data_IF_051329480199
#
_entry.id   IF_051329480199
#
_cell.length_a   1.000
_cell.length_b   1.000
_cell.length_c   1.000
_cell.angle_alpha   90.00
_cell.angle_beta   90.00
_cell.angle_gamma   90.00
#
_symmetry.space_group_name_H-M   'P 1'
#
loop_
_entity.id
_entity.type
_entity.pdbx_description
1 polymer ?
#
# COMPACT_ATOMS: atom_id res chain seq x y z
N UNK A 1 -8.15 27.90 7.08
CA UNK A 1 -7.33 26.78 7.36
C UNK A 1 -6.24 26.68 6.10
N UNK A 2 -5.29 26.28 7.27
CA UNK A 2 -3.90 26.26 6.99
C UNK A 2 -3.25 25.05 5.68
N UNK A 3 -3.84 24.37 5.67
CA UNK A 3 -3.71 23.21 4.70
C UNK A 3 -4.77 22.62 4.10
N UNK A 4 -4.97 21.84 2.87
CA UNK A 4 -6.26 20.86 2.98
C UNK A 4 -5.60 19.64 1.70
N UNK A 5 -6.08 18.88 2.39
CA UNK A 5 -5.63 17.27 1.85
C UNK A 5 -6.76 16.73 1.02
N UNK A 6 -6.16 16.67 -0.60
CA UNK A 6 -6.95 15.98 -1.44
C UNK A 6 -6.70 14.98 -2.46
N UNK A 7 -7.40 14.16 -3.24
CA UNK A 7 -6.58 13.29 -4.09
C UNK A 7 -6.72 14.07 -5.78
N UNK A 8 -5.95 13.08 -6.31
CA UNK A 8 -6.01 13.32 -8.16
C UNK A 8 -6.69 12.18 -8.27
N UNK A 9 -6.86 12.38 -9.42
CA UNK A 9 -7.56 10.80 -9.75
C UNK A 9 -7.07 10.25 -10.34
N UNK A 10 -7.02 9.20 -11.06
CA UNK A 10 -6.00 9.11 -11.75
C UNK A 10 -7.01 8.51 -12.80
N UNK A 11 -8.02 7.94 -12.89
CA UNK A 11 -9.30 7.63 -14.41
C UNK A 11 -9.19 9.22 -14.97
N UNK A 12 -8.69 10.35 -14.49
CA UNK A 12 -9.11 11.97 -14.19
C UNK A 12 -7.96 12.17 -15.51
N UNK A 13 -6.73 11.77 -14.70
CA UNK A 13 -5.51 12.01 -15.65
C UNK A 13 -5.25 11.13 -16.71
N UNK A 14 -5.31 9.50 -16.47
CA UNK A 14 -5.19 8.59 -17.29
C UNK A 14 -6.72 7.94 -17.44
N UNK A 15 -7.14 7.87 -18.54
CA UNK A 15 -8.83 7.75 -18.53
C UNK A 15 -8.82 6.31 -18.94
N UNK A 16 -7.54 5.63 -19.76
CA UNK A 16 -7.14 4.62 -20.48
C UNK A 16 -6.57 3.72 -19.33
N UNK A 17 -5.97 4.51 -17.97
CA UNK A 17 -4.95 3.60 -17.02
C UNK A 17 -3.64 3.97 -17.18
N UNK A 18 -2.86 3.88 -18.26
CA UNK A 18 -1.91 4.15 -18.58
C UNK A 18 -1.27 5.25 -19.52
N UNK A 19 -0.23 6.09 -19.36
CA UNK A 19 0.43 6.71 -19.97
C UNK A 19 0.19 6.57 -21.79
N UNK A 20 0.50 5.24 -22.37
CA UNK A 20 0.21 4.81 -23.89
C UNK A 20 -1.16 5.31 -24.36
N UNK A 21 -2.01 4.86 -23.31
CA UNK A 21 -3.62 5.20 -23.52
C UNK A 21 -4.11 6.80 -23.37
N UNK A 22 -3.18 7.78 -23.56
CA UNK A 22 -3.08 8.81 -23.59
C UNK A 22 -3.30 9.74 -22.31
N UNK A 23 -2.54 11.23 -22.10
CA UNK A 23 -2.94 11.86 -20.88
C UNK A 23 -3.95 13.17 -21.33
N UNK A 24 -5.04 12.96 -20.54
CA UNK A 24 -5.83 14.10 -20.03
C UNK A 24 -6.09 15.10 -19.87
N UNK A 25 -5.57 16.27 -20.88
CA UNK A 25 -5.24 17.52 -20.14
C UNK A 25 -6.21 17.99 -19.53
N UNK A 26 -7.58 18.40 -19.69
CA UNK A 26 -8.16 19.25 -19.07
C UNK A 26 -8.55 18.46 -17.43
N UNK A 27 -8.10 17.49 -17.50
CA UNK A 27 -7.85 16.18 -15.84
C UNK A 27 -6.45 17.43 -15.32
N UNK A 28 -5.52 17.61 -15.99
CA UNK A 28 -4.39 18.37 -15.17
C UNK A 28 -4.86 19.94 -15.34
N UNK A 29 -5.41 20.22 -15.84
CA UNK A 29 -5.63 21.98 -16.07
C UNK A 29 -6.44 22.24 -15.07
N UNK A 30 -7.61 21.17 -14.10
CA UNK A 30 -8.72 21.01 -13.49
C UNK A 30 -7.63 21.12 -12.11
N UNK A 31 -6.78 20.66 -11.89
CA UNK A 31 -5.77 20.30 -10.59
C UNK A 31 -4.70 21.40 -10.89
N UNK A 32 -4.17 21.93 -11.68
CA UNK A 32 -3.60 23.24 -11.64
C UNK A 32 -4.71 24.55 -11.22
N UNK A 33 -5.47 24.68 -11.58
CA UNK A 33 -6.14 25.64 -11.45
C UNK A 33 -6.82 25.74 -9.85
N UNK A 34 -7.09 24.29 -9.04
CA UNK A 34 -7.28 23.59 -7.96
C UNK A 34 -6.13 24.72 -6.92
N UNK A 35 -5.13 23.77 -7.17
CA UNK A 35 -3.74 23.98 -6.36
C UNK A 35 -3.45 25.70 -6.31
N UNK A 36 -3.20 26.07 -7.59
CA UNK A 36 -3.22 28.02 -7.61
C UNK A 36 -4.12 28.20 -6.93
N UNK A 37 -5.19 28.02 -6.92
CA UNK A 37 -6.13 28.63 -6.00
C UNK A 37 -6.35 28.34 -4.56
N UNK A 38 -5.75 27.44 -4.19
CA UNK A 38 -5.71 26.93 -2.46
C UNK A 38 -3.98 27.99 -2.19
N UNK A 39 -2.80 27.88 -3.28
CA UNK A 39 -1.68 28.46 -2.56
C UNK A 39 -1.99 30.26 -2.91
N UNK A 40 -2.97 30.84 -3.66
CA UNK A 40 -3.65 32.55 -3.64
C UNK A 40 -4.47 32.19 -2.36
N UNK A 41 -4.66 31.37 -1.77
CA UNK A 41 -5.13 31.63 -0.79
C UNK A 41 -4.34 31.61 0.66
N UNK A 42 -3.31 31.44 0.53
CA UNK A 42 -2.09 30.49 1.46
C UNK A 42 -2.49 29.63 2.11
N UNK A 43 -3.39 28.66 1.46
CA UNK A 43 -3.85 27.18 1.90
C UNK A 43 -2.51 26.59 1.58
N UNK A 44 -1.75 25.64 1.82
CA UNK A 44 -1.20 24.51 1.56
C UNK A 44 -1.76 23.04 1.17
N UNK A 45 -1.56 22.45 0.17
CA UNK A 45 -1.91 21.39 -0.76
C UNK A 45 -1.40 20.41 0.22
N UNK A 46 -1.92 19.32 -0.15
CA UNK A 46 -1.68 17.69 1.02
C UNK A 46 -2.05 16.99 -0.11
N UNK A 47 -1.71 16.18 -1.30
CA UNK A 47 -2.17 15.37 -2.31
C UNK A 47 -1.85 14.21 -2.26
N UNK A 48 -2.82 13.43 -2.44
CA UNK A 48 -3.44 11.91 -2.00
C UNK A 48 -2.50 11.30 -3.67
N UNK A 49 -2.21 10.62 -4.05
CA UNK A 49 -2.01 9.91 -5.18
C UNK A 49 -3.25 9.09 -5.39
N UNK A 50 -3.59 7.89 -4.73
CA UNK A 50 -4.61 7.13 -4.97
C UNK A 50 -5.81 6.97 -3.65
N UNK A 51 -6.61 7.02 -3.95
CA UNK A 51 -7.35 6.96 -3.31
C UNK A 51 -8.39 6.19 -3.43
N UNK A 52 -8.24 5.15 -3.66
CA UNK A 52 -9.12 3.88 -4.07
C UNK A 52 -9.93 3.87 -5.73
N UNK A 53 -9.61 4.85 -6.30
CA UNK A 53 -9.59 5.50 -7.66
C UNK A 53 -9.34 4.46 -8.81
N UNK A 54 -9.50 3.01 -8.99
CA UNK A 54 -7.78 2.48 -9.50
C UNK A 54 -8.90 3.16 -11.31
N UNK A 55 -8.77 3.16 -12.29
CA UNK A 55 -9.31 2.98 -13.60
C UNK A 55 -9.77 1.70 -13.79
N UNK A 56 -11.59 2.06 -13.93
CA UNK A 56 -11.60 0.27 -14.41
C UNK A 56 -11.48 -0.32 -14.94
N UNK A 57 -10.80 0.32 -15.94
CA UNK A 57 -9.87 -0.17 -17.55
C UNK A 57 -8.42 -1.08 -17.09
N UNK A 58 -7.91 -0.94 -15.82
CA UNK A 58 -6.90 -1.54 -15.19
C UNK A 58 -7.49 -3.15 -14.44
N UNK A 59 -8.63 -2.71 -13.56
CA UNK A 59 -8.84 -4.06 -13.17
C UNK A 59 -9.36 -4.36 -14.56
N UNK A 60 -9.81 -4.64 -15.14
CA UNK A 60 -10.37 -5.29 -16.42
C UNK A 60 -9.45 -5.91 -17.02
N UNK A 61 -8.11 -5.15 -17.29
CA UNK A 61 -7.33 -5.52 -18.11
C UNK A 61 -6.43 -6.49 -17.47
N UNK A 62 -6.24 -6.68 -16.22
CA UNK A 62 -5.57 -7.61 -15.03
C UNK A 62 -5.47 -7.70 -13.98
N UNK A 63 -7.07 -7.09 -13.50
CA UNK A 63 -7.69 -7.49 -11.92
C UNK A 63 -6.83 -6.22 -11.03
N UNK A 64 -6.32 -5.26 -12.14
CA UNK A 64 -5.62 -4.43 -11.11
C UNK A 64 -4.60 -4.38 -9.78
N UNK A 65 -4.81 -4.10 -9.07
CA UNK A 65 -3.89 -4.24 -7.56
C UNK A 65 -3.38 -6.42 -7.25
N UNK A 66 -4.45 -7.20 -7.89
CA UNK A 66 -4.26 -8.37 -7.80
C UNK A 66 -2.67 -8.79 -8.76
N UNK A 67 -2.50 -8.01 -9.82
CA UNK A 67 -1.26 -7.73 -10.55
C UNK A 67 0.08 -7.10 -10.57
N UNK A 68 0.88 -7.76 -10.73
CA UNK A 68 1.88 -6.87 -10.64
C UNK A 68 2.05 -5.66 -11.70
N UNK A 69 1.38 -6.05 -12.53
CA UNK A 69 1.91 -5.04 -13.48
C UNK A 69 1.23 -3.62 -12.80
N UNK A 70 0.31 -3.54 -11.91
CA UNK A 70 -0.04 -2.36 -11.32
C UNK A 70 1.18 -1.39 -11.23
N UNK A 71 2.03 -2.30 -10.35
CA UNK A 71 3.21 -1.31 -9.50
C UNK A 71 3.95 -0.26 -10.50
N UNK A 72 4.14 -0.70 -12.05
CA UNK A 72 4.49 0.27 -13.17
C UNK A 72 3.63 1.39 -13.80
N UNK A 73 2.54 0.48 -13.42
CA UNK A 73 1.95 1.58 -14.07
C UNK A 73 1.54 2.79 -12.97
N UNK A 74 1.39 2.55 -11.75
CA UNK A 74 1.23 3.40 -10.77
C UNK A 74 2.61 4.27 -10.60
N UNK A 75 3.50 3.54 -11.05
CA UNK A 75 4.68 4.58 -10.76
C UNK A 75 4.96 5.55 -12.26
N UNK A 76 4.56 5.00 -12.96
CA UNK A 76 3.96 5.98 -14.64
C UNK A 76 3.44 7.33 -14.10
N UNK A 77 1.58 6.98 -13.50
CA UNK A 77 1.01 7.73 -13.14
C UNK A 77 1.40 8.74 -11.90
N UNK A 78 1.98 8.20 -11.04
CA UNK A 78 3.00 8.94 -9.98
C UNK A 78 3.95 10.15 -10.36
N UNK A 79 5.00 9.49 -11.03
CA UNK A 79 6.00 10.43 -11.98
C UNK A 79 5.30 11.37 -12.75
N UNK A 80 4.07 11.09 -13.35
CA UNK A 80 3.61 12.20 -13.85
C UNK A 80 2.77 13.24 -13.31
N UNK A 81 2.10 12.43 -12.01
CA UNK A 81 1.81 13.86 -11.01
C UNK A 81 3.05 14.57 -10.64
N UNK A 82 4.31 14.00 -10.30
CA UNK A 82 5.34 14.82 -9.73
C UNK A 82 5.75 15.90 -10.85
N UNK A 83 5.96 15.79 -12.22
CA UNK A 83 6.17 16.21 -13.21
C UNK A 83 5.45 17.90 -13.22
N UNK A 84 3.67 17.05 -12.96
CA UNK A 84 3.04 18.47 -13.26
C UNK A 84 2.90 19.37 -12.66
N UNK A 85 2.68 18.40 -11.20
CA UNK A 85 2.02 19.37 -9.78
C UNK A 85 3.47 19.59 -8.70
N UNK A 86 4.28 19.08 -9.19
CA UNK A 86 5.09 19.21 -7.90
C UNK A 86 6.46 20.33 -7.66
N UNK A 87 6.33 21.14 -8.82
CA UNK A 87 6.68 22.34 -8.42
C UNK A 87 6.08 23.19 -7.47
N UNK A 88 4.36 23.24 -7.02
CA UNK A 88 3.75 23.84 -5.96
C UNK A 88 3.48 22.78 -4.98
N UNK A 89 2.91 21.69 -5.01
CA UNK A 89 2.56 20.17 -3.93
C UNK A 89 3.94 20.22 -3.72
N UNK A 90 3.79 19.83 -2.18
CA UNK A 90 4.77 20.10 -1.34
C UNK A 90 4.80 18.73 -0.44
N UNK A 91 3.53 18.27 -0.40
CA UNK A 91 3.17 17.26 0.71
C UNK A 91 2.75 16.08 -0.15
N UNK A 92 2.88 14.84 -0.64
CA UNK A 92 2.60 13.78 -1.16
C UNK A 92 2.63 12.64 -0.43
N UNK A 93 1.16 11.73 -0.12
CA UNK A 93 0.83 10.68 -0.11
C UNK A 93 0.65 9.69 -1.00
N UNK A 94 1.20 8.70 -0.96
CA UNK A 94 0.86 7.53 -2.18
C UNK A 94 -0.42 7.57 -2.36
N UNK A 95 -0.42 6.42 -1.01
CA UNK A 95 -2.18 5.66 -0.81
C UNK A 95 -2.48 5.93 0.54
N UNK A 96 -4.24 6.15 0.21
CA UNK A 96 -4.99 5.89 1.26
C UNK A 96 -5.21 4.87 1.76
N UNK A 97 -5.01 4.42 3.10
CA UNK A 97 -5.40 3.36 3.68
C UNK A 97 -5.30 1.99 3.10
N UNK A 98 -4.29 1.64 2.99
CA UNK A 98 -4.10 0.24 1.93
C UNK A 98 -4.75 -0.90 2.91
N UNK A 99 -4.59 -1.05 3.68
CA UNK A 99 -5.18 -1.73 5.01
C UNK A 99 -6.61 -2.03 4.52
N UNK A 100 -7.56 -0.82 4.53
CA UNK A 100 -9.21 -0.91 4.68
C UNK A 100 -9.14 -0.76 2.97
N UNK A 101 -8.67 -0.74 2.37
CA UNK A 101 -8.82 -0.97 0.49
C UNK A 101 -8.38 -2.77 0.34
N UNK A 102 -7.46 -3.63 0.92
CA UNK A 102 -7.48 -4.93 0.31
C UNK A 102 -8.20 -5.75 1.58
N UNK A 103 -8.76 -5.14 2.94
CA UNK A 103 -9.22 -6.08 3.77
C UNK A 103 -11.41 -5.84 2.72
N UNK A 104 -11.26 -4.52 2.81
CA UNK A 104 -13.04 -4.55 2.46
C UNK A 104 -13.39 -4.76 0.80
N UNK A 105 -11.85 -4.46 -0.08
CA UNK A 105 -12.24 -4.93 -1.45
C UNK A 105 -12.19 -6.43 -2.18
N UNK A 106 -11.36 -7.34 -1.49
CA UNK A 106 -10.69 -8.11 -1.44
C UNK A 106 -10.87 -9.37 -0.53
N UNK A 107 -11.30 -9.02 0.61
CA UNK A 107 -11.70 -10.04 1.88
C UNK A 107 -13.35 -9.94 2.18
N UNK A 108 -13.83 -8.77 2.41
CA UNK A 108 -15.03 -8.48 3.14
C UNK A 108 -15.79 -8.46 1.71
N UNK A 109 -15.28 -7.81 0.56
CA UNK A 109 -15.83 -7.81 -0.78
C UNK A 109 -17.03 -6.91 -0.28
N UNK A 110 -17.02 -5.85 0.63
CA UNK A 110 -17.65 -4.81 0.99
C UNK A 110 -17.82 -3.20 0.11
N UNK A 111 -16.57 -2.81 -0.69
CA UNK A 111 -15.85 -1.73 -1.27
C UNK A 111 -15.57 -2.42 -2.47
N UNK A 112 -15.54 -1.46 -3.65
CA UNK A 112 -14.33 -2.09 -4.75
C UNK A 112 -13.70 -2.51 -4.58
N UNK A 113 -13.07 -3.72 -5.18
CA UNK A 113 -13.86 -4.40 -6.69
C UNK A 113 -15.11 -5.17 -6.02
N UNK A 114 -14.95 -5.62 -5.00
CA UNK A 114 -16.07 -6.54 -4.40
C UNK A 114 -15.85 -7.92 -4.19
N UNK A 115 -14.57 -8.42 -4.56
CA UNK A 115 -14.23 -9.78 -4.48
C UNK A 115 -13.83 -10.25 -2.79
N UNK A 116 -14.66 -11.25 -2.93
CA UNK A 116 -14.46 -12.06 -1.95
C UNK A 116 -14.56 -13.83 -1.89
N UNK A 117 -14.64 -14.61 -1.01
CA UNK A 117 -14.91 -15.99 -1.07
C UNK A 117 -16.40 -16.51 -0.81
N UNK A 118 -17.04 -15.40 -0.43
CA UNK A 118 -18.63 -15.60 0.01
C UNK A 118 -19.09 -15.50 -1.69
N UNK A 119 -20.69 -16.47 -1.48
CA UNK A 119 -20.95 -16.68 -2.72
C UNK A 119 -22.08 -15.66 -3.03
N UNK A 120 -22.05 -14.25 -2.80
CA UNK A 120 -22.27 -13.05 -2.94
C UNK A 120 -21.69 -11.89 -3.48
N UNK A 121 -20.19 -12.48 -3.15
CA UNK A 121 -19.10 -11.69 -3.75
C UNK A 121 -19.38 -12.23 -5.11
N UNK A 122 -18.51 -11.35 -5.96
CA UNK A 122 -17.87 -11.08 -7.30
C UNK A 122 -17.31 -12.23 -7.61
N UNK A 123 -16.61 -12.97 -6.94
CA UNK A 123 -15.50 -14.05 -6.95
C UNK A 123 -14.50 -13.94 -5.89
N UNK A 124 -13.26 -14.84 -5.90
CA UNK A 124 -12.07 -14.11 -5.10
C UNK A 124 -12.05 -15.10 -4.33
N UNK A 125 -10.75 -14.97 -3.01
CA UNK A 125 -10.33 -16.09 -2.37
C UNK A 125 -9.78 -14.77 -1.05
N UNK A 126 -10.62 -14.84 -0.19
CA UNK A 126 -10.55 -14.03 0.93
C UNK A 126 -9.14 -14.33 1.95
N UNK A 127 -9.02 -15.57 1.33
CA UNK A 127 -7.78 -16.07 2.29
C UNK A 127 -6.35 -16.13 1.56
N UNK A 128 -6.07 -15.57 0.19
CA UNK A 128 -5.06 -15.11 -0.27
C UNK A 128 -4.67 -13.36 -0.96
N UNK A 129 -5.96 -13.03 -1.77
CA UNK A 129 -5.82 -12.37 -2.65
C UNK A 129 -5.84 -10.15 -2.01
N UNK A 130 -6.08 -10.49 -0.09
CA UNK A 130 -5.73 -9.18 0.16
C UNK A 130 -4.49 -8.93 0.50
N UNK A 131 -4.14 -10.59 0.86
CA UNK A 131 -2.13 -10.52 0.34
C UNK A 131 -1.46 -10.17 -0.54
N UNK A 132 -1.86 -10.42 -1.53
CA UNK A 132 -1.51 -10.17 -2.48
C UNK A 132 -1.76 -8.25 -3.37
N UNK A 133 -2.24 -8.00 -2.90
CA UNK A 133 -3.05 -6.17 -3.07
C UNK A 133 -2.13 -5.42 -2.04
N UNK A 134 -2.48 -5.97 -0.85
CA UNK A 134 -1.29 -5.22 0.20
C UNK A 134 0.51 -5.47 -0.58
N UNK A 135 0.91 -6.47 -0.88
CA UNK A 135 1.87 -6.77 -1.40
C UNK A 135 1.84 -5.69 -2.89
N UNK A 136 1.55 -5.76 -3.84
CA UNK A 136 1.58 -4.78 -4.81
C UNK A 136 1.33 -3.36 -4.03
N UNK A 137 0.46 -2.82 -3.54
CA UNK A 137 0.43 -1.58 -2.56
C UNK A 137 1.93 -1.10 -2.30
N UNK A 138 2.25 -2.15 -1.31
CA UNK A 138 3.89 -1.54 -0.63
C UNK A 138 4.79 -1.78 -1.14
N UNK A 139 4.92 -2.33 -2.78
CA UNK A 139 5.87 -1.93 -4.13
C UNK A 139 5.78 -0.89 -4.81
N UNK A 140 3.62 -1.20 -4.87
CA UNK A 140 3.86 0.55 -6.01
C UNK A 140 4.16 1.77 -5.21
N UNK A 141 4.10 1.90 -3.91
CA UNK A 141 4.12 2.83 -2.87
C UNK A 141 5.98 3.14 -2.87
N UNK A 142 6.63 1.93 -2.68
CA UNK A 142 7.92 1.86 -2.46
C UNK A 142 8.93 2.23 -3.69
N UNK A 143 8.28 2.22 -5.02
CA UNK A 143 8.26 2.80 -6.50
C UNK A 143 8.20 4.14 -6.83
N UNK A 144 7.27 4.16 -6.25
CA UNK A 144 6.54 5.79 -6.38
C UNK A 144 8.09 6.57 -5.39
N UNK A 145 7.90 6.66 -4.49
CA UNK A 145 8.51 7.13 -3.28
C UNK A 145 10.21 6.95 -3.86
N UNK A 146 10.56 6.14 -4.49
CA UNK A 146 11.86 5.72 -4.76
C UNK A 146 11.89 6.60 -6.39
N UNK A 147 11.09 7.00 -7.00
CA UNK A 147 11.14 7.86 -8.41
C UNK A 147 11.33 9.50 -7.68
N UNK A 148 10.65 9.59 -6.61
CA UNK A 148 10.14 11.05 -5.88
C UNK A 148 11.58 11.62 -5.39
N UNK A 149 12.36 10.50 -4.53
CA UNK A 149 13.70 10.81 -4.18
C UNK A 149 14.36 10.86 -4.97
N UNK A 150 14.48 9.98 -5.82
CA UNK A 150 15.93 10.76 -6.95
C UNK A 150 15.65 11.27 -8.13
N UNK A 151 14.53 11.47 -8.49
CA UNK A 151 14.35 12.71 -9.17
C UNK A 151 13.92 14.04 -9.09
N UNK A 152 13.13 14.45 -8.11
CA UNK A 152 12.19 15.55 -7.44
C UNK A 152 12.67 15.92 -6.31
N UNK A 153 12.89 15.45 -5.25
CA UNK A 153 13.15 16.00 -3.66
C UNK A 153 14.03 16.81 -3.87
N UNK A 154 15.47 16.81 -4.42
CA UNK A 154 16.36 17.74 -4.79
C UNK A 154 15.87 19.21 -5.40
N UNK A 155 15.13 19.25 -6.08
CA UNK A 155 14.53 20.59 -6.80
C UNK A 155 13.14 20.88 -6.53
N UNK A 156 12.34 20.39 -6.00
CA UNK A 156 10.47 20.19 -5.65
C UNK A 156 10.82 20.24 -3.78
N UNK A 157 11.74 19.63 -3.44
CA UNK A 157 11.84 20.04 -1.78
C UNK A 157 10.52 19.42 -1.19
N UNK A 158 9.53 18.85 -1.66
CA UNK A 158 8.59 18.19 -0.91
C UNK A 158 9.40 16.55 -0.07
N UNK A 159 7.98 16.49 0.68
CA UNK A 159 7.99 15.31 1.31
C UNK A 159 7.23 14.36 0.74
N UNK A 160 7.24 12.77 0.82
CA UNK A 160 6.10 12.16 0.41
C UNK A 160 5.85 10.92 1.36
N UNK A 161 5.28 10.29 1.65
CA UNK A 161 4.50 9.12 2.88
C UNK A 161 3.12 8.49 2.30
N UNK A 162 3.16 8.03 2.63
CA UNK A 162 1.73 6.90 2.99
C UNK A 162 0.65 7.33 4.27
N UNK A 163 -0.62 7.19 3.55
CA UNK A 163 -1.64 7.11 4.60
C UNK A 163 -2.12 6.29 5.28
N UNK A 164 -2.28 5.84 6.68
CA UNK A 164 -2.68 4.61 7.03
C UNK A 164 -3.34 4.81 8.37
N UNK A 165 -4.45 3.90 7.85
CA UNK A 165 -5.49 3.63 9.45
C UNK A 165 -5.16 2.71 10.18
N UNK A 166 -5.03 3.11 11.39
CA UNK A 166 -5.07 2.13 12.90
C UNK A 166 -6.36 2.57 13.47
N UNK A 167 -7.14 1.20 13.97
CA UNK A 167 -7.82 1.16 15.82
C UNK A 167 -6.85 1.64 16.51
N UNK A 168 -6.90 1.74 17.95
CA UNK A 168 -6.84 1.64 18.87
C UNK A 168 -7.17 0.04 19.39
N UNK A 169 -6.68 -0.56 19.74
CA UNK A 169 -7.50 -1.84 20.33
C UNK A 169 -7.20 -1.72 22.08
N UNK A 170 -8.16 -2.60 22.57
CA UNK A 170 -7.78 -2.47 24.05
C UNK A 170 -7.73 -3.71 24.59
N UNK A 171 -7.61 -4.89 25.20
CA UNK A 171 -7.38 -6.30 26.05
C UNK A 171 -9.37 -6.27 26.57
N UNK A 172 -9.46 -7.29 26.28
CA UNK A 172 -11.85 -7.55 26.55
C UNK A 172 -11.11 -7.75 28.33
N UNK A 173 -10.33 -8.47 28.85
CA UNK A 173 -10.25 -8.80 30.31
C UNK A 173 -9.24 -8.31 30.32
N UNK A 174 -9.78 -7.49 32.13
CA UNK A 174 -8.25 -7.31 32.69
C UNK A 174 -7.51 -7.97 33.14
N UNK A 175 -6.26 -7.79 32.94
CA UNK A 175 -4.98 -8.63 33.12
C UNK A 175 -4.80 -10.01 32.34
N UNK A 176 -5.76 -10.14 31.30
CA UNK A 176 -5.39 -11.31 30.52
C UNK A 176 -4.53 -11.31 29.48
N UNK A 177 -3.23 -12.46 29.59
CA UNK A 177 -2.01 -12.44 29.35
C UNK A 177 -2.85 -12.44 27.26
N UNK A 178 -3.64 -13.71 27.35
CA UNK A 178 -4.08 -13.44 25.65
C UNK A 178 -4.54 -12.59 25.52
N UNK A 179 -5.54 -11.83 26.17
CA UNK A 179 -5.85 -10.66 25.15
C UNK A 179 -5.28 -9.93 25.11
N UNK A 180 -3.87 -9.23 25.85
CA UNK A 180 -2.97 -8.57 25.73
C UNK A 180 -2.23 -8.53 24.55
N UNK A 181 -1.58 -9.88 24.05
CA UNK A 181 -0.80 -10.59 22.94
C UNK A 181 -2.02 -10.47 21.70
N UNK A 182 -3.49 -10.55 21.95
CA UNK A 182 -4.59 -10.45 20.85
C UNK A 182 -4.41 -9.16 20.25
N UNK A 183 -3.97 -7.87 21.10
CA UNK A 183 -4.47 -6.35 21.30
C UNK A 183 -2.91 -5.78 20.18
N UNK A 184 -1.98 -6.70 20.53
CA UNK A 184 -0.88 -6.31 19.91
C UNK A 184 -1.04 -6.79 18.41
N UNK A 185 -1.54 -8.53 18.11
CA UNK A 185 -1.55 -8.54 17.02
C UNK A 185 -2.89 -8.15 16.17
N UNK A 186 -4.04 -7.85 16.57
CA UNK A 186 -4.81 -6.81 15.59
C UNK A 186 -3.57 -5.37 15.68
N UNK A 187 -2.95 -5.01 16.30
CA UNK A 187 -2.27 -3.55 15.92
C UNK A 187 -1.15 -4.27 14.80
N UNK A 188 -0.62 -4.95 14.83
CA UNK A 188 0.53 -5.34 13.68
C UNK A 188 -0.10 -5.86 12.35
N UNK A 189 -1.06 -6.49 12.68
CA UNK A 189 -2.08 -6.75 11.14
C UNK A 189 -2.53 -5.41 10.41
N UNK A 190 -3.31 -4.44 10.81
CA UNK A 190 -3.88 -3.31 10.50
C UNK A 190 -3.09 -2.71 10.33
N UNK A 191 -1.78 -2.14 11.46
CA UNK A 191 -0.92 -1.20 11.03
C UNK A 191 1.01 -1.78 10.63
N UNK A 192 1.29 -2.09 11.75
CA UNK A 192 2.73 -2.96 11.51
C UNK A 192 2.79 -3.49 9.79
N UNK A 193 1.92 -4.41 9.18
CA UNK A 193 1.65 -4.68 7.74
C UNK A 193 2.71 -3.35 6.90
N UNK A 194 2.59 -2.18 7.25
CA UNK A 194 2.77 -0.86 6.30
C UNK A 194 3.87 -0.18 7.11
N UNK A 195 3.97 -0.24 8.35
CA UNK A 195 4.94 -0.10 9.26
C UNK A 195 6.42 -0.33 9.60
N UNK A 196 6.22 -1.87 9.94
CA UNK A 196 7.39 -2.34 10.21
C UNK A 196 8.47 -3.25 9.10
N UNK A 197 9.67 -2.97 9.33
CA UNK A 197 11.12 -3.38 8.41
C UNK A 197 12.12 -2.91 9.30
N UNK A 198 12.42 -3.58 10.25
CA UNK A 198 14.11 -3.22 10.84
C UNK A 198 14.53 -5.00 11.59
N UNK A 199 15.90 -5.39 10.75
CA UNK A 199 16.71 -6.32 11.69
C UNK A 199 16.77 -5.91 12.97
N UNK A 200 16.82 -6.13 14.33
CA UNK A 200 18.14 -5.76 15.36
C UNK A 200 19.67 -5.64 14.46
N UNK A 201 20.34 -4.21 15.05
CA UNK A 201 21.51 -3.83 14.82
C UNK A 201 22.35 -5.22 14.79
N UNK A 202 23.42 -5.87 13.87
CA UNK A 202 24.03 -6.82 14.33
C UNK A 202 24.91 -6.93 12.77
N UNK A 203 26.01 -7.19 12.59
CA UNK A 203 26.91 -7.14 11.30
C UNK A 203 26.89 -8.80 11.07
N UNK A 204 25.85 -9.48 11.12
CA UNK A 204 25.95 -10.95 10.47
C UNK A 204 26.16 -11.33 9.32
N UNK A 205 26.65 -11.83 8.04
CA UNK A 205 26.23 -12.19 7.00
C UNK A 205 25.24 -13.41 7.13
N UNK A 206 24.42 -13.68 5.99
CA UNK A 206 23.74 -14.65 6.16
C UNK A 206 24.17 -16.12 6.08
N UNK A 207 23.71 -16.84 6.83
CA UNK A 207 24.22 -18.54 6.63
C UNK A 207 22.77 -19.05 6.40
N UNK A 208 22.67 -20.52 5.55
CA UNK A 208 21.40 -21.33 5.36
C UNK A 208 21.37 -21.86 6.41
N UNK A 209 22.33 -22.36 7.69
CA UNK A 209 21.79 -23.57 8.33
C UNK A 209 21.58 -23.59 10.02
N UNK A 210 21.95 -22.50 10.24
CA UNK A 210 21.85 -22.11 12.04
C UNK A 210 21.42 -20.69 12.19
N UNK A 211 20.45 -20.19 11.89
CA UNK A 211 19.30 -19.25 12.66
C UNK A 211 18.40 -19.84 13.23
N UNK A 212 17.76 -19.79 14.55
CA UNK A 212 16.53 -20.14 14.78
C UNK A 212 15.57 -19.00 15.42
N UNK A 213 16.21 -17.37 14.87
CA UNK A 213 15.10 -16.16 15.09
C UNK A 213 14.23 -15.91 13.80
N UNK A 214 13.44 -16.70 13.57
CA UNK A 214 12.26 -16.66 12.54
C UNK A 214 11.12 -16.07 13.35
N UNK A 215 10.70 -14.75 13.56
CA UNK A 215 9.37 -13.55 13.83
C UNK A 215 9.04 -13.33 13.08
N UNK A 216 8.36 -13.53 12.23
CA UNK A 216 7.13 -12.53 11.76
C UNK A 216 6.30 -12.43 11.82
N UNK A 217 5.20 -10.95 12.33
CA UNK A 217 4.38 -10.65 12.99
C UNK A 217 3.07 -10.53 11.86
N UNK A 218 3.23 -10.34 10.71
CA UNK A 218 2.20 -10.37 9.92
C UNK A 218 1.38 -11.35 9.37
N UNK A 219 1.52 -12.25 10.14
CA UNK A 219 0.52 -13.28 9.41
C UNK A 219 -0.18 -14.45 10.34
N UNK A 220 -1.66 -14.50 10.42
CA UNK A 220 -2.10 -15.53 10.45
C UNK A 220 -2.47 -16.66 9.76
N UNK A 221 -2.62 -17.96 10.23
CA UNK A 221 -3.03 -18.92 9.30
C UNK A 221 -4.48 -19.29 8.53
N UNK A 222 -4.36 -19.67 7.45
CA UNK A 222 -5.18 -20.20 6.85
C UNK A 222 -5.44 -21.71 7.59
N UNK A 223 -6.12 -21.47 8.87
CA UNK A 223 -6.38 -23.12 10.13
C UNK A 223 -7.21 -23.72 8.94
N UNK A 224 -6.37 -24.81 8.79
CA UNK A 224 -6.86 -26.32 8.17
C UNK A 224 -7.05 -26.78 9.52
N UNK A 225 -8.20 -27.52 9.59
CA UNK A 225 -7.92 -28.05 10.49
C UNK A 225 -7.56 -29.76 10.44
N UNK A 226 -7.69 -30.13 9.25
CA UNK A 226 -7.16 -31.39 9.03
C UNK A 226 -5.26 -31.53 8.51
N UNK A 227 -4.49 -30.46 9.13
CA UNK A 227 -2.97 -30.26 8.69
C UNK A 227 -2.56 -30.27 10.56
N UNK A 228 -1.11 -31.21 10.57
CA UNK A 228 -0.76 -31.19 11.61
C UNK A 228 0.32 -29.74 12.16
N UNK A 229 0.34 -29.64 13.76
CA UNK A 229 0.97 -28.62 13.77
C UNK A 229 2.47 -28.54 13.36
N UNK A 230 2.80 -29.46 12.62
CA UNK A 230 4.43 -29.73 12.21
C UNK A 230 4.52 -29.26 10.80
N UNK A 231 3.15 -29.63 10.23
CA UNK A 231 3.17 -29.37 9.02
C UNK A 231 2.49 -27.58 8.63
N UNK A 232 1.52 -27.58 9.78
CA UNK A 232 1.25 -25.88 9.59
C UNK A 232 2.44 -25.03 9.95
N UNK A 233 3.46 -25.76 10.48
CA UNK A 233 4.70 -24.54 10.79
C UNK A 233 5.78 -24.74 9.05
N UNK A 234 5.48 -25.75 8.18
CA UNK A 234 6.04 -25.34 7.33
C UNK A 234 5.40 -24.45 5.74
N UNK A 235 5.97 -23.41 6.27
CA UNK A 235 5.65 -22.00 4.98
C UNK A 235 6.91 -21.85 4.07
N UNK A 236 6.77 -22.76 3.24
CA UNK A 236 7.79 -22.56 2.21
C UNK A 236 7.56 -21.49 1.25
N UNK A 237 6.52 -20.93 0.81
CA UNK A 237 5.86 -20.22 0.42
C UNK A 237 6.19 -18.71 1.27
N UNK A 238 6.22 -18.48 2.16
CA UNK A 238 6.31 -17.20 3.16
C UNK A 238 7.78 -17.12 3.28
N UNK A 239 8.56 -18.48 3.15
CA UNK A 239 9.80 -17.87 3.53
C UNK A 239 10.93 -17.84 1.85
N UNK A 240 9.95 -18.08 1.16
CA UNK A 240 10.39 -17.21 -0.38
C UNK A 240 9.68 -15.82 -0.60
N UNK A 241 8.51 -15.58 -0.23
CA UNK A 241 8.38 -14.03 -0.10
C UNK A 241 9.09 -13.49 0.57
N UNK A 242 9.86 -13.57 1.69
CA UNK A 242 10.50 -12.70 2.63
C UNK A 242 11.87 -12.74 1.79
N UNK A 243 12.36 -13.80 1.22
CA UNK A 243 13.75 -13.87 0.73
C UNK A 243 13.87 -13.02 -0.61
N UNK A 244 13.06 -12.42 -1.49
CA UNK A 244 12.79 -11.71 -2.72
C UNK A 244 12.48 -10.69 -2.29
N UNK A 245 12.29 -9.79 -0.74
CA UNK A 245 11.23 -8.57 -0.77
C UNK A 245 12.12 -7.60 -0.06
N UNK A 246 13.09 -8.09 0.78
CA UNK A 246 14.11 -7.34 1.76
C UNK A 246 14.43 -6.22 1.14
N UNK A 247 15.21 -6.39 -0.09
CA UNK A 247 15.97 -5.83 -0.97
C UNK A 247 15.19 -4.52 -1.40
N UNK A 248 13.95 -4.65 -1.38
CA UNK A 248 13.36 -3.44 -2.51
C UNK A 248 12.73 -2.55 -1.24
N UNK A 249 12.79 -3.39 -0.11
CA UNK A 249 11.94 -2.27 1.07
C UNK A 249 12.88 -1.40 1.83
N UNK A 250 14.29 -1.85 1.71
CA UNK A 250 15.34 -1.80 2.46
C UNK A 250 15.97 -0.13 1.90
N UNK A 251 15.39 -0.18 0.48
CA UNK A 251 16.11 0.42 -0.67
C UNK A 251 15.31 1.85 -0.77
N UNK A 252 14.18 1.82 0.06
CA UNK A 252 13.06 2.62 -0.22
C UNK A 252 13.35 3.84 0.88
N UNK A 253 13.51 3.24 2.18
CA UNK A 253 14.07 3.45 3.84
C UNK A 253 15.06 4.68 3.78
N UNK A 254 15.28 5.11 3.11
CA UNK A 254 16.38 6.09 3.58
C UNK A 254 16.24 7.63 2.95
#
# INVERSE_FOLDING_TARGET
MDSYRFSISWSRILPNGKLSGGINQEGIDYYNNLINELLDKGIQPFVTLFHWDLPQVLEDEYGGFLSSQIIDDFQDYADLCFKEFGDRVKYWNTLNEPWLFSNGGYALGTTAPGRCSEPTCLGGDSGIEPYIVTHNQILAHAKAVHVYKNMYEAVQKGQIGITLVTNWFVPLGDNSIPDKKATQRALDFQFGCYINNAPPQGNAKPSFTTDPMTNTSCMNEFNDPTLSVEEALLDNYRIDYYYRHFYYIRSAIK
#
